data_IF_116807945901
#
_entry.id   IF_116807945901
#
_cell.length_a   1.000
_cell.length_b   1.000
_cell.length_c   1.000
_cell.angle_alpha   90.00
_cell.angle_beta   90.00
_cell.angle_gamma   90.00
#
_symmetry.space_group_name_H-M   'P 1'
#
loop_
_entity.id
_entity.type
_entity.pdbx_description
1 polymer ?
#
# COMPACT_ATOMS: atom_id res chain seq x y z
N UNK A 1 10.47 -22.75 9.86
CA UNK A 1 9.33 -22.28 9.04
C UNK A 1 8.80 -21.85 9.73
N UNK A 2 7.65 -20.93 9.53
CA UNK A 2 6.34 -20.45 9.72
C UNK A 2 5.18 -20.67 9.16
N UNK A 3 4.27 -20.78 9.99
CA UNK A 3 3.13 -21.52 9.70
C UNK A 3 1.92 -19.87 10.08
N UNK A 4 1.37 -20.02 8.45
CA UNK A 4 0.47 -18.79 8.40
C UNK A 4 -0.97 -19.10 7.72
N UNK A 5 -1.73 -18.13 7.91
CA UNK A 5 -3.35 -18.45 7.21
C UNK A 5 -3.49 -16.98 6.67
N UNK A 6 -4.47 -17.48 5.79
CA UNK A 6 -5.11 -16.45 4.87
C UNK A 6 -6.35 -15.57 4.63
N UNK A 7 -6.94 -14.74 5.17
CA UNK A 7 -7.89 -14.34 5.17
C UNK A 7 -8.49 -13.62 4.17
N UNK A 8 -9.32 -13.94 3.73
CA UNK A 8 -9.85 -12.93 2.19
C UNK A 8 -9.12 -13.70 0.93
N UNK A 9 -10.18 -14.37 0.02
CA UNK A 9 -9.64 -14.58 -1.12
C UNK A 9 -10.23 -14.26 -2.04
N UNK A 10 -10.39 -12.60 -2.12
CA UNK A 10 -10.66 -12.02 -3.34
C UNK A 10 -9.73 -11.80 -4.20
N UNK A 11 -9.65 -10.58 -4.97
CA UNK A 11 -8.89 -9.44 -6.17
C UNK A 11 -7.11 -9.71 -5.67
N UNK A 12 -7.35 -9.37 -4.52
CA UNK A 12 -5.73 -9.37 -3.70
C UNK A 12 -5.36 -10.44 -3.21
N UNK A 13 -5.69 -11.82 -3.71
CA UNK A 13 -5.13 -13.17 -3.25
C UNK A 13 -4.15 -13.60 -4.29
N UNK A 14 -3.90 -13.86 -5.38
CA UNK A 14 -3.37 -14.21 -6.13
C UNK A 14 -1.82 -13.88 -5.92
N UNK A 15 -1.61 -12.21 -5.90
CA UNK A 15 -0.17 -12.31 -6.05
C UNK A 15 0.66 -13.21 -4.49
N UNK A 16 -0.38 -12.59 -3.25
CA UNK A 16 -0.03 -13.19 -2.14
C UNK A 16 0.57 -14.59 -2.40
N UNK A 17 -0.80 -15.30 -2.86
CA UNK A 17 -0.59 -17.29 -3.22
C UNK A 17 0.72 -17.45 -4.25
N UNK A 18 1.17 -16.89 -5.03
CA UNK A 18 2.31 -17.01 -5.41
C UNK A 18 3.35 -16.83 -4.35
N UNK A 19 3.57 -15.43 -4.14
CA UNK A 19 4.69 -14.82 -2.90
C UNK A 19 5.12 -16.15 -2.16
N UNK A 20 4.12 -16.75 -2.16
CA UNK A 20 3.53 -18.11 -0.56
C UNK A 20 4.28 -19.42 -0.89
N UNK A 21 3.92 -19.64 -2.32
CA UNK A 21 4.52 -20.67 -3.27
C UNK A 21 5.83 -20.42 -3.08
N UNK A 22 6.12 -19.06 -3.57
CA UNK A 22 8.20 -19.39 -3.72
C UNK A 22 8.74 -19.18 -2.41
N UNK A 23 8.18 -18.92 -1.93
CA UNK A 23 8.86 -18.75 -0.56
C UNK A 23 8.60 -20.00 0.63
N UNK A 24 8.16 -21.77 -0.30
CA UNK A 24 7.51 -22.56 0.85
C UNK A 24 8.58 -23.26 1.21
N UNK A 25 9.95 -22.67 1.56
CA UNK A 25 10.95 -22.71 2.19
C UNK A 25 11.34 -22.45 3.85
N UNK A 26 10.42 -21.21 3.83
CA UNK A 26 10.36 -20.48 5.19
C UNK A 26 9.01 -20.08 5.29
N UNK A 27 8.02 -20.39 4.90
CA UNK A 27 6.74 -20.45 5.50
C UNK A 27 6.15 -21.73 4.88
N UNK A 28 4.83 -21.95 5.90
CA UNK A 28 3.88 -23.08 5.53
C UNK A 28 2.45 -22.51 5.09
N UNK A 29 1.77 -22.59 4.56
CA UNK A 29 -0.05 -21.98 4.16
C UNK A 29 -0.26 -23.20 5.28
N UNK A 30 -1.01 -22.95 6.56
CA UNK A 30 -1.67 -23.85 7.29
C UNK A 30 -3.34 -23.74 6.65
N UNK A 31 -4.13 -22.65 6.16
CA UNK A 31 -5.08 -22.32 5.84
C UNK A 31 -5.71 -20.93 5.19
N UNK A 32 -6.75 -20.78 4.03
CA UNK A 32 -7.01 -20.14 3.34
C UNK A 32 -8.75 -20.16 3.97
N UNK A 33 -9.15 -18.54 4.15
CA UNK A 33 -10.33 -18.69 4.50
C UNK A 33 -11.07 -17.61 3.49
N UNK A 34 -12.43 -17.64 3.59
CA UNK A 34 -13.39 -16.99 2.97
C UNK A 34 -14.75 -17.58 3.55
N UNK A 35 -15.84 -16.22 3.73
CA UNK A 35 -17.01 -17.07 3.73
C UNK A 35 -17.87 -17.61 2.99
N UNK A 36 -17.20 -16.89 1.35
CA UNK A 36 -17.74 -18.15 0.06
C UNK A 36 -17.23 -19.23 -0.09
N UNK A 37 -18.11 -20.37 -0.27
CA UNK A 37 -17.35 -21.96 -0.17
C UNK A 37 -16.89 -21.67 -1.81
N UNK A 38 -17.80 -21.20 -2.96
CA UNK A 38 -17.48 -21.01 -4.23
C UNK A 38 -15.81 -20.39 -4.58
N UNK A 39 -15.36 -19.16 -3.35
CA UNK A 39 -14.19 -18.88 -3.49
C UNK A 39 -12.84 -19.76 -3.05
N UNK A 40 -13.49 -20.74 -1.73
CA UNK A 40 -12.51 -20.91 -1.00
C UNK A 40 -12.44 -22.50 -2.43
N UNK A 41 -13.13 -23.35 -2.58
CA UNK A 41 -13.03 -24.12 -3.59
C UNK A 41 -12.16 -23.74 -4.60
N UNK A 42 -12.66 -22.92 -5.65
CA UNK A 42 -11.74 -22.27 -6.43
C UNK A 42 -9.94 -21.46 -6.51
N UNK A 43 -10.15 -21.51 -5.12
CA UNK A 43 -8.09 -20.77 -4.54
C UNK A 43 -7.92 -22.62 -4.20
N UNK A 44 -8.58 -23.15 -3.73
CA UNK A 44 -7.68 -24.54 -3.38
C UNK A 44 -7.41 -25.24 -4.75
N UNK A 45 -8.52 -25.13 -5.85
CA UNK A 45 -8.09 -25.90 -6.83
C UNK A 45 -7.11 -25.09 -7.78
N UNK A 46 -6.87 -23.43 -7.64
CA UNK A 46 -6.16 -23.25 -8.56
C UNK A 46 -4.71 -23.20 -7.77
N UNK A 47 -4.17 -23.12 -6.56
CA UNK A 47 -2.99 -22.78 -5.98
C UNK A 47 -2.47 -24.41 -5.27
N UNK A 48 -3.78 -25.09 -5.33
CA UNK A 48 -2.98 -26.13 -3.84
C UNK A 48 -2.78 -25.84 -2.71
N UNK A 49 -3.66 -24.71 -2.01
CA UNK A 49 -3.07 -24.40 -0.50
C UNK A 49 -4.28 -24.80 -0.14
N UNK A 50 -4.53 -25.23 1.28
CA UNK A 50 -5.33 -25.81 2.27
C UNK A 50 -6.41 -24.37 2.84
N UNK A 51 -7.92 -24.78 2.23
CA UNK A 51 -8.73 -24.33 2.53
C UNK A 51 -8.98 -24.35 4.48
N UNK A 52 -10.43 -23.83 5.10
CA UNK A 52 -10.67 -23.96 5.65
C UNK A 52 -12.22 -23.20 6.03
N UNK A 53 -13.15 -23.56 6.50
CA UNK A 53 -14.87 -22.50 6.38
C UNK A 53 -15.02 -21.92 7.84
N UNK A 54 -13.91 -21.78 8.59
CA UNK A 54 -13.91 -21.27 9.87
C UNK A 54 -13.13 -20.42 10.13
N UNK A 55 -13.20 -19.10 10.43
CA UNK A 55 -12.23 -17.98 10.75
C UNK A 55 -11.42 -18.24 12.65
N UNK A 56 -12.89 -19.29 12.86
CA UNK A 56 -12.41 -19.59 14.03
C UNK A 56 -11.60 -20.89 14.35
N UNK A 57 -11.00 -21.52 13.42
CA UNK A 57 -10.05 -22.54 13.05
C UNK A 57 -9.30 -21.81 13.00
N UNK A 58 -8.20 -21.01 12.31
CA UNK A 58 -7.21 -20.06 12.16
C UNK A 58 -7.11 -19.78 13.54
N UNK A 59 -8.15 -18.69 14.43
CA UNK A 59 -7.65 -18.27 15.79
C UNK A 59 -7.21 -19.04 16.85
N UNK A 60 -7.81 -20.16 16.84
CA UNK A 60 -7.75 -21.12 17.95
C UNK A 60 -6.50 -22.14 17.24
N UNK A 61 -6.17 -22.33 16.43
CA UNK A 61 -4.73 -22.99 16.07
C UNK A 61 -3.52 -22.14 16.59
N UNK A 62 -3.02 -22.87 17.75
CA UNK A 62 -1.88 -22.29 18.09
C UNK A 62 -0.72 -22.26 17.63
N UNK A 63 -0.60 -23.18 16.54
CA UNK A 63 0.68 -23.34 15.59
C UNK A 63 0.51 -22.39 14.44
N UNK A 64 -0.53 -21.88 14.14
CA UNK A 64 -0.51 -20.78 13.36
C UNK A 64 0.03 -19.83 13.95
N UNK A 65 1.25 -19.07 13.22
CA UNK A 65 1.85 -18.09 13.82
C UNK A 65 1.39 -16.86 13.00
N UNK A 66 1.21 -16.44 12.02
CA UNK A 66 1.01 -15.33 11.61
C UNK A 66 -0.18 -15.46 10.33
N UNK A 67 -0.90 -14.28 10.46
CA UNK A 67 -2.40 -14.23 9.40
C UNK A 67 -1.86 -13.03 8.15
N UNK A 68 -2.69 -13.31 6.82
CA UNK A 68 -2.89 -12.43 5.80
C UNK A 68 -3.94 -11.91 5.56
N UNK A 69 -4.36 -10.67 6.15
CA UNK A 69 -5.80 -9.60 6.12
C UNK A 69 -6.10 -9.58 5.09
N UNK A 70 -6.56 -10.06 3.75
CA UNK A 70 -6.89 -9.27 2.51
C UNK A 70 -8.53 -9.12 2.19
N UNK A 71 -9.08 -8.50 3.38
CA UNK A 71 -10.59 -8.46 2.70
C UNK A 71 -10.64 -7.44 2.83
N UNK A 72 -11.46 -6.78 2.27
CA UNK A 72 -12.23 -5.10 2.29
C UNK A 72 -12.00 -4.43 3.20
N UNK A 73 -11.62 -3.30 3.32
CA UNK A 73 -10.74 -2.11 4.13
C UNK A 73 -11.81 -1.87 5.58
N UNK A 74 -13.39 -2.09 5.59
CA UNK A 74 -14.16 -1.90 6.42
C UNK A 74 -14.34 -2.75 7.15
N UNK A 75 -13.57 -3.92 7.54
CA UNK A 75 -13.92 -5.70 7.87
C UNK A 75 -12.06 -5.34 8.80
N UNK A 76 -11.07 -5.06 8.78
CA UNK A 76 -10.06 -4.52 8.67
C UNK A 76 -9.34 -4.82 10.50
N UNK A 77 -10.86 -3.69 10.81
CA UNK A 77 -10.20 -3.40 12.25
C UNK A 77 -10.54 -4.55 13.46
N UNK A 78 -12.23 -4.96 13.06
CA UNK A 78 -12.13 -6.26 13.39
C UNK A 78 -11.71 -7.15 13.57
N UNK A 79 -10.99 -8.03 12.37
CA UNK A 79 -10.74 -9.12 12.36
C UNK A 79 -8.73 -9.04 13.10
N UNK A 80 -8.17 -7.98 12.76
CA UNK A 80 -7.03 -7.76 13.56
C UNK A 80 -6.94 -7.62 14.86
N UNK A 81 -8.28 -6.91 15.13
CA UNK A 81 -7.64 -7.10 16.76
C UNK A 81 -8.63 -8.93 16.97
N UNK A 82 -9.09 -9.31 17.06
CA UNK A 82 -9.24 -11.16 17.16
C UNK A 82 -8.08 -11.78 16.72
N UNK A 83 -7.16 -11.28 15.67
CA UNK A 83 -6.13 -11.58 15.56
C UNK A 83 -5.01 -11.41 16.75
N UNK A 84 -5.02 -10.36 17.46
CA UNK A 84 -4.16 -9.98 18.27
C UNK A 84 -4.27 -10.49 19.31
N UNK A 85 -6.10 -10.50 19.65
CA UNK A 85 -6.30 -11.06 21.02
C UNK A 85 -6.00 -12.66 20.96
N UNK A 86 -5.87 -13.32 19.67
CA UNK A 86 -5.40 -14.57 19.53
C UNK A 86 -3.52 -14.75 19.49
N UNK A 87 -2.81 -13.85 19.61
CA UNK A 87 -1.48 -13.66 19.56
C UNK A 87 -1.21 -14.03 18.19
N UNK A 88 -1.41 -13.24 16.93
CA UNK A 88 -1.20 -13.75 15.66
C UNK A 88 -0.59 -12.45 15.80
N UNK A 89 0.83 -12.85 14.54
CA UNK A 89 1.11 -11.59 13.78
C UNK A 89 0.13 -11.28 12.61
N UNK A 90 0.42 -9.96 12.09
CA UNK A 90 -0.50 -9.75 10.61
C UNK A 90 0.31 -9.03 9.92
N UNK A 91 -0.14 -9.81 8.50
CA UNK A 91 0.40 -8.98 7.03
C UNK A 91 -1.06 -8.71 6.77
N UNK A 92 -1.46 -6.76 6.71
CA UNK A 92 -2.22 -6.77 6.30
C UNK A 92 -2.36 -5.50 5.05
N UNK A 93 -3.46 -6.35 4.17
CA UNK A 93 -3.80 -5.38 2.70
C UNK A 93 -4.00 -3.81 3.02
N UNK A 94 -3.62 -2.95 2.01
CA UNK A 94 -3.58 -1.78 2.05
C UNK A 94 -5.23 -1.29 1.86
N UNK A 95 -5.85 -0.25 2.53
CA UNK A 95 -5.33 0.76 2.95
C UNK A 95 -5.73 0.13 4.63
N UNK A 96 -5.44 0.27 5.72
CA UNK A 96 -4.75 -0.20 7.00
C UNK A 96 -6.68 -0.30 7.39
N UNK A 97 -7.43 0.79 7.09
CA UNK A 97 -8.66 0.47 7.58
C UNK A 97 -9.65 1.92 7.13
N UNK A 98 -10.73 1.82 6.97
CA UNK A 98 -11.57 3.06 6.18
C UNK A 98 -11.42 4.31 6.89
N UNK A 99 -10.88 4.62 8.23
CA UNK A 99 -10.55 5.91 8.58
C UNK A 99 -9.62 5.65 9.70
N UNK A 100 -8.45 7.12 9.52
CA UNK A 100 -7.59 7.19 10.43
C UNK A 100 -7.62 6.58 11.54
N UNK A 101 -9.07 7.08 12.32
CA UNK A 101 -9.04 6.59 14.22
C UNK A 101 -9.51 4.91 14.07
N UNK A 102 -10.15 4.80 12.83
CA UNK A 102 -9.95 2.76 12.99
C UNK A 102 -8.68 2.31 12.76
N UNK A 103 -7.98 2.88 11.99
CA UNK A 103 -6.69 2.24 11.85
C UNK A 103 -5.68 2.98 12.82
N UNK A 104 -5.70 4.05 13.68
CA UNK A 104 -5.06 3.93 14.60
C UNK A 104 -5.25 3.16 15.90
N UNK A 105 -7.01 2.56 16.00
CA UNK A 105 -7.27 1.37 17.52
C UNK A 105 -6.26 0.30 16.59
N UNK A 106 -6.79 -0.20 15.47
CA UNK A 106 -5.82 -1.24 14.74
C UNK A 106 -4.38 -2.11 14.93
N UNK A 107 -3.50 -0.40 14.97
CA UNK A 107 -2.16 -0.24 15.38
C UNK A 107 -1.95 -0.65 16.25
N UNK A 108 -2.98 0.13 17.33
CA UNK A 108 -2.76 0.30 18.71
C UNK A 108 -2.90 -1.77 19.66
N UNK A 109 -4.02 -2.26 18.95
CA UNK A 109 -4.08 -3.11 19.60
C UNK A 109 -3.02 -4.56 18.78
N UNK A 110 -2.47 -4.25 17.82
CA UNK A 110 -1.63 -4.99 17.38
C UNK A 110 0.20 -4.49 18.53
N UNK A 111 -0.01 -3.68 18.54
CA UNK A 111 1.36 -2.52 19.70
C UNK A 111 1.28 -3.39 20.73
N UNK A 112 -0.09 -3.30 21.40
CA UNK A 112 -0.38 -3.62 22.76
C UNK A 112 0.55 -4.76 23.12
N UNK A 113 -0.15 -5.84 22.19
CA UNK A 113 0.77 -7.39 22.44
C UNK A 113 1.72 -7.72 22.07
N UNK A 114 2.68 -6.55 21.19
CA UNK A 114 4.06 -6.73 20.86
C UNK A 114 4.39 -7.43 19.77
N UNK A 115 2.76 -7.82 18.79
CA UNK A 115 2.81 -8.79 17.44
C UNK A 115 3.19 -7.41 16.19
N UNK A 116 3.79 -8.08 15.58
CA UNK A 116 4.03 -7.52 14.10
C UNK A 116 2.98 -7.26 13.54
N UNK A 117 3.01 -6.09 12.72
CA UNK A 117 1.78 -6.01 11.66
C UNK A 117 2.49 -5.27 11.06
N UNK A 118 2.51 -5.93 9.65
CA UNK A 118 3.07 -5.15 8.46
C UNK A 118 1.99 -4.74 7.38
N UNK A 119 1.62 -3.96 6.67
CA UNK A 119 0.97 -3.44 5.37
C UNK A 119 1.80 -3.57 4.23
N UNK A 120 0.74 -3.75 3.49
CA UNK A 120 1.14 -4.36 2.20
C UNK A 120 0.96 -2.59 1.03
N UNK A 121 1.82 -2.26 1.81
CA UNK A 121 2.83 -1.16 0.14
C UNK A 121 4.00 -1.61 -0.11
N UNK A 122 3.75 -2.34 -1.34
CA UNK A 122 4.65 -3.09 -2.30
C UNK A 122 5.69 -1.97 -2.81
N UNK A 123 5.40 -0.61 -2.81
CA UNK A 123 6.23 0.07 -3.64
C UNK A 123 7.51 0.34 -3.12
N UNK A 124 7.43 0.05 -1.70
CA UNK A 124 8.91 0.54 -0.72
C UNK A 124 9.68 -0.41 -1.25
N UNK A 125 8.92 -1.99 -2.12
CA UNK A 125 10.14 -2.31 -2.19
C UNK A 125 10.88 -2.40 -3.13
N UNK A 126 10.42 -2.01 -3.90
CA UNK A 126 10.95 -1.56 -5.32
C UNK A 126 12.25 -0.97 -5.32
N UNK A 127 13.28 -1.92 -6.28
CA UNK A 127 15.05 -1.54 -6.50
C UNK A 127 14.75 0.09 -6.71
N UNK A 128 14.42 0.74 -7.51
CA UNK A 128 14.23 1.97 -7.89
C UNK A 128 14.04 3.17 -6.97
N UNK A 129 12.55 2.68 -5.54
CA UNK A 129 12.35 3.12 -4.32
C UNK A 129 13.82 3.44 -3.32
N UNK A 130 14.27 2.40 -2.76
CA UNK A 130 14.90 1.73 -2.46
C UNK A 130 16.37 2.39 -2.45
N UNK A 131 17.08 2.50 -4.03
CA UNK A 131 17.95 3.18 -4.15
C UNK A 131 18.16 5.11 -3.89
N UNK A 132 16.30 5.69 -3.91
CA UNK A 132 15.80 6.92 -4.23
C UNK A 132 16.13 7.29 -2.40
N UNK A 133 15.41 6.54 -1.35
CA UNK A 133 15.93 6.69 0.01
C UNK A 133 17.00 6.72 0.17
N UNK A 134 17.91 5.75 0.19
CA UNK A 134 19.34 5.62 0.11
C UNK A 134 19.85 6.99 0.18
N UNK A 135 19.76 7.47 -1.67
CA UNK A 135 20.33 8.90 -2.12
C UNK A 135 20.26 10.00 -1.43
N UNK A 136 18.77 10.00 -0.87
CA UNK A 136 18.37 11.23 -0.03
C UNK A 136 19.19 10.95 1.13
N UNK A 137 18.89 9.81 1.78
CA UNK A 137 19.23 9.79 3.21
C UNK A 137 20.83 9.88 3.24
N UNK A 138 21.83 9.47 2.02
CA UNK A 138 23.09 9.73 2.14
C UNK A 138 23.34 11.72 2.29
N UNK A 139 22.01 12.16 1.82
CA UNK A 139 22.92 13.70 1.43
C UNK A 139 23.33 13.59 0.39
N UNK A 140 23.75 12.77 -0.76
CA UNK A 140 24.64 13.25 -2.14
C UNK A 140 24.15 14.12 -3.01
N UNK A 141 22.33 14.19 -2.84
CA UNK A 141 21.83 15.24 -3.43
C UNK A 141 21.33 16.35 -2.79
N UNK A 142 22.39 16.61 -0.82
CA UNK A 142 21.64 17.97 -0.91
C UNK A 142 20.58 17.76 -0.07
N UNK A 143 19.76 19.50 0.11
CA UNK A 143 18.35 19.68 1.01
C UNK A 143 17.47 19.53 -0.08
N UNK A 144 16.30 19.15 0.19
CA UNK A 144 15.28 18.76 -0.36
C UNK A 144 14.84 20.22 -0.68
N UNK A 145 14.20 20.59 -2.28
CA UNK A 145 14.18 21.97 -2.64
C UNK A 145 12.50 21.65 -2.78
N UNK A 146 12.36 20.38 -3.72
CA UNK A 146 10.73 19.79 -3.90
C UNK A 146 10.56 18.56 -3.88
N UNK A 147 9.62 18.53 -3.79
CA UNK A 147 8.73 16.72 -3.81
C UNK A 147 7.53 17.04 -4.39
N UNK A 148 7.19 16.03 -5.64
CA UNK A 148 5.76 16.33 -6.21
C UNK A 148 5.50 14.61 -6.45
N UNK A 149 4.21 14.38 -6.81
CA UNK A 149 3.26 13.12 -6.49
C UNK A 149 2.11 13.64 -7.95
N UNK A 150 2.45 12.25 -8.90
CA UNK A 150 1.13 12.36 -10.00
C UNK A 150 1.16 11.04 -10.04
N UNK A 151 -0.60 11.14 -9.71
CA UNK A 151 -1.83 9.92 -9.92
C UNK A 151 -2.58 9.94 -10.93
N UNK A 152 -2.29 9.48 -12.20
CA UNK A 152 -3.16 10.01 -13.20
C UNK A 152 -2.88 8.64 -13.82
N UNK A 153 -4.26 8.06 -13.27
CA UNK A 153 -5.11 6.96 -13.45
C UNK A 153 -6.22 6.54 -14.13
N UNK A 154 -6.69 6.00 -15.19
CA UNK A 154 -7.92 5.77 -15.77
C UNK A 154 -8.44 4.77 -15.28
N UNK A 155 -9.74 4.83 -14.78
CA UNK A 155 -11.03 4.11 -14.30
C UNK A 155 -12.19 4.32 -15.05
N UNK A 156 -12.70 2.96 -15.71
CA UNK A 156 -14.66 3.44 -16.05
C UNK A 156 -15.24 3.30 -14.97
N UNK A 157 -16.38 3.96 -15.70
CA UNK A 157 -17.55 4.27 -14.39
C UNK A 157 -17.59 2.70 -14.14
N UNK A 158 -17.96 2.05 -15.56
CA UNK A 158 -18.20 0.01 -14.75
C UNK A 158 -17.03 -0.13 -13.83
N UNK A 159 -16.22 0.17 -13.20
CA UNK A 159 -15.49 -0.04 -12.37
C UNK A 159 -15.64 0.36 -10.67
N UNK A 160 -16.64 1.63 -10.76
CA UNK A 160 -17.38 1.89 -9.83
C UNK A 160 -18.89 1.57 -9.65
N UNK A 161 -19.39 1.34 -10.78
CA UNK A 161 -20.84 0.28 -10.69
C UNK A 161 -20.26 -1.02 -9.97
N UNK A 162 -19.42 -1.61 -9.62
CA UNK A 162 -19.32 -2.95 -9.20
C UNK A 162 -19.77 -2.23 -6.87
N UNK A 163 -20.61 -3.31 -6.46
CA UNK A 163 -21.43 -3.33 -5.27
C UNK A 163 -19.98 -2.71 -4.43
N UNK A 164 -20.61 -1.28 -3.57
CA UNK A 164 -19.75 -0.60 -2.63
C UNK A 164 -18.61 -0.04 -3.10
N UNK A 165 -18.23 0.20 -4.63
CA UNK A 165 -16.98 0.70 -4.71
C UNK A 165 -17.50 1.85 -4.76
N UNK A 166 -16.01 3.15 -4.76
CA UNK A 166 -16.17 4.33 -4.55
C UNK A 166 -17.43 4.99 -3.72
N UNK A 167 -17.52 4.06 -2.48
CA UNK A 167 -18.45 4.68 -1.07
C UNK A 167 -17.65 5.18 0.19
N UNK A 168 -17.95 5.75 0.84
CA UNK A 168 -17.22 5.79 2.18
C UNK A 168 -17.61 4.42 3.22
N UNK A 169 -18.42 3.68 2.83
CA UNK A 169 -19.14 2.86 4.15
C UNK A 169 -17.89 1.47 3.37
N UNK A 170 -17.61 1.13 2.66
CA UNK A 170 -16.62 0.34 2.01
C UNK A 170 -15.51 0.45 1.21
N UNK A 171 -14.80 1.59 0.78
CA UNK A 171 -13.71 1.76 0.29
C UNK A 171 -12.84 2.71 1.43
N UNK A 172 -13.76 3.60 2.13
CA UNK A 172 -13.43 4.44 3.23
C UNK A 172 -13.09 6.13 2.29
N UNK A 173 -12.90 6.09 0.95
CA UNK A 173 -12.60 6.98 0.73
C UNK A 173 -12.31 7.03 -1.02
N UNK A 174 -11.34 8.09 -1.94
CA UNK A 174 -11.41 7.85 -3.03
C UNK A 174 -10.30 7.48 -3.79
N UNK A 175 -9.57 8.30 -4.53
CA UNK A 175 -8.68 8.09 -5.27
C UNK A 175 -7.38 8.19 -4.38
N UNK A 176 -7.04 8.95 -3.65
CA UNK A 176 -6.10 9.03 -2.38
C UNK A 176 -5.78 7.71 -1.98
N UNK A 177 -7.11 7.35 -1.04
CA UNK A 177 -7.04 6.01 -0.24
C UNK A 177 -6.67 5.02 -0.75
N UNK A 178 -7.51 4.77 -2.41
CA UNK A 178 -7.66 3.56 -3.27
C UNK A 178 -6.98 3.27 -4.07
N UNK A 179 -6.18 4.01 -4.67
CA UNK A 179 -5.20 3.78 -5.49
C UNK A 179 -3.64 4.84 -5.30
N UNK A 180 -3.89 6.26 -4.89
CA UNK A 180 -2.88 7.26 -4.62
C UNK A 180 -1.70 7.14 -3.68
N UNK A 181 -2.66 6.11 -2.43
CA UNK A 181 -1.73 5.51 -1.04
C UNK A 181 -0.56 4.93 -1.61
N UNK A 182 -0.31 4.65 -2.30
CA UNK A 182 0.98 3.42 -2.83
C UNK A 182 2.20 4.93 -2.56
N UNK A 183 1.62 5.81 -3.70
CA UNK A 183 2.18 7.22 -4.50
C UNK A 183 2.59 8.03 -3.52
N UNK A 184 1.68 8.08 -2.43
CA UNK A 184 1.77 9.46 -1.03
C UNK A 184 2.66 8.51 -0.40
N UNK A 185 2.72 7.08 0.14
CA UNK A 185 3.19 6.65 0.95
C UNK A 185 5.08 6.79 0.57
N UNK A 186 5.31 6.70 -1.07
CA UNK A 186 6.40 6.51 -1.30
C UNK A 186 7.33 7.76 -0.99
N UNK A 187 6.62 8.96 -1.27
CA UNK A 187 6.36 10.07 -1.22
C UNK A 187 6.77 10.63 -0.16
N UNK A 188 6.28 10.27 1.04
CA UNK A 188 6.36 10.48 2.59
C UNK A 188 7.94 9.25 2.55
N UNK A 189 8.32 8.64 2.30
CA UNK A 189 9.40 7.91 2.58
C UNK A 189 10.83 8.74 2.02
N UNK A 190 10.65 9.51 0.95
CA UNK A 190 11.55 10.08 0.15
C UNK A 190 11.84 11.45 0.81
N UNK A 191 10.40 12.12 1.17
CA UNK A 191 10.56 13.42 1.49
C UNK A 191 9.94 13.90 3.04
N UNK A 192 9.73 13.22 3.64
CA UNK A 192 9.12 12.99 5.32
C UNK A 192 7.65 13.66 4.92
N UNK A 193 7.11 13.83 6.04
CA UNK A 193 5.80 14.44 6.42
C UNK A 193 5.79 15.90 6.50
N UNK A 194 4.69 16.70 5.05
CA UNK A 194 4.46 17.90 5.14
C UNK A 194 3.99 18.53 6.06
N UNK A 195 4.84 19.86 6.43
CA UNK A 195 4.02 20.41 7.55
C UNK A 195 3.04 21.03 7.49
N UNK A 196 2.33 21.50 6.26
CA UNK A 196 1.41 22.72 5.57
C UNK A 196 1.15 21.96 4.33
N UNK A 197 -0.37 21.48 4.15
CA UNK A 197 -1.29 21.18 3.10
C UNK A 197 -2.77 21.99 2.80
N UNK A 198 -2.72 22.29 1.08
CA UNK A 198 -3.72 23.29 0.63
C UNK A 198 -4.55 22.36 -0.11
N UNK A 199 -5.37 22.26 -0.28
CA UNK A 199 -5.94 21.17 -1.57
C UNK A 199 -7.42 22.22 -2.42
N UNK A 200 -7.80 21.37 -3.41
CA UNK A 200 -8.98 21.11 -4.09
C UNK A 200 -9.42 19.45 -4.24
N UNK A 201 -10.34 19.64 -3.64
CA UNK A 201 -10.92 18.24 -3.89
C UNK A 201 -12.52 18.09 -4.67
N UNK A 202 -12.63 17.10 -5.43
CA UNK A 202 -14.30 17.39 -6.27
C UNK A 202 -14.07 15.40 -6.88
N UNK A 203 -15.27 15.28 -6.89
CA UNK A 203 -16.11 13.93 -7.98
C UNK A 203 -16.10 14.80 -8.91
N UNK A 204 -15.69 14.58 -10.34
CA UNK A 204 -15.65 15.11 -11.50
C UNK A 204 -17.39 14.40 -12.14
N UNK A 205 -17.57 15.13 -12.90
CA UNK A 205 -18.81 14.60 -14.05
C UNK A 205 -18.40 13.31 -14.76
N UNK A 206 -17.23 12.59 -14.36
CA UNK A 206 -16.72 11.46 -15.05
C UNK A 206 -17.06 10.14 -14.45
N UNK A 207 -17.35 10.44 -13.41
CA UNK A 207 -17.93 9.31 -12.93
C UNK A 207 -18.91 9.94 -11.79
N UNK A 208 -20.26 8.72 -11.24
CA UNK A 208 -20.97 9.13 -10.48
C UNK A 208 -20.65 7.59 -9.13
N UNK A 209 -19.97 8.61 -7.98
CA UNK A 209 -19.57 7.75 -7.37
C UNK A 209 -19.44 8.99 -5.48
N UNK A 210 -19.68 8.36 -4.64
CA UNK A 210 -19.56 9.41 -3.27
C UNK A 210 -18.34 9.91 -3.02
N UNK A 211 -17.47 9.48 -2.93
CA UNK A 211 -15.88 9.79 -2.75
C UNK A 211 -15.20 10.43 -3.74
N UNK A 212 -14.27 11.03 -3.63
CA UNK A 212 -12.53 11.92 -4.98
C UNK A 212 -12.81 11.12 -5.65
N UNK A 213 -12.84 11.62 -6.74
CA UNK A 213 -11.79 10.93 -8.33
C UNK A 213 -10.76 12.07 -9.04
N UNK A 214 -10.72 13.33 -8.09
CA UNK A 214 -9.64 14.18 -8.52
C UNK A 214 -8.86 15.37 -7.27
N UNK A 215 -7.61 15.42 -7.35
CA UNK A 215 -7.77 16.07 -5.77
C UNK A 215 -6.06 16.80 -6.37
N UNK A 216 -6.16 18.09 -5.94
CA UNK A 216 -5.02 18.78 -6.50
C UNK A 216 -4.73 19.81 -4.97
N UNK A 217 -2.92 19.41 -4.60
CA UNK A 217 -2.62 19.53 -3.43
C UNK A 217 -1.39 20.44 -3.00
N UNK A 218 -1.17 21.64 -2.98
CA UNK A 218 0.28 22.17 -2.19
C UNK A 218 0.86 21.13 -0.95
N UNK A 219 1.82 21.10 -0.87
CA UNK A 219 2.56 20.95 0.36
C UNK A 219 3.71 21.57 0.48
N UNK A 220 3.93 21.79 1.66
CA UNK A 220 5.00 22.57 2.52
C UNK A 220 5.73 21.84 3.16
N UNK A 221 6.70 21.82 3.40
CA UNK A 221 7.76 20.91 4.77
C UNK A 221 8.33 21.81 5.08
N UNK A 222 8.66 21.57 6.65
CA UNK A 222 9.69 22.32 7.36
C UNK A 222 10.81 23.21 6.91
N UNK A 223 11.68 22.39 6.28
CA UNK A 223 12.77 22.83 5.38
C UNK A 223 12.44 23.29 4.39
N UNK A 224 10.80 24.54 4.36
CA UNK A 224 10.83 25.43 3.59
C UNK A 224 10.60 24.52 1.51
N UNK A 225 10.92 23.41 1.28
CA UNK A 225 10.45 22.97 0.52
C UNK A 225 9.44 22.74 0.10
N UNK A 226 8.77 22.87 -1.25
CA UNK A 226 7.40 22.98 -1.98
C UNK A 226 6.99 21.35 -2.48
N UNK A 227 5.94 21.17 -2.73
CA UNK A 227 5.50 20.29 -3.48
C UNK A 227 3.90 20.24 -3.74
N UNK A 228 3.62 19.14 -4.73
CA UNK A 228 2.29 19.40 -4.92
C UNK A 228 2.05 17.53 -5.00
N UNK A 229 0.88 17.01 -4.52
CA UNK A 229 0.18 16.25 -5.22
C UNK A 229 -1.05 16.50 -6.55
N UNK A 230 -1.15 16.18 -7.14
CA UNK A 230 -2.27 15.66 -8.62
C UNK A 230 -2.30 14.44 -8.30
N UNK A 231 -3.80 14.17 -7.87
CA UNK A 231 -4.07 12.12 -8.48
C UNK A 231 -5.71 12.46 -8.65
N UNK A 232 -5.99 12.03 -9.86
CA UNK A 232 -7.09 11.17 -10.56
C UNK A 232 -6.96 9.99 -10.83
N UNK A 233 -8.68 9.51 -10.80
CA UNK A 233 -9.01 8.48 -11.83
C UNK A 233 -9.98 8.43 -13.25
N UNK A 234 -9.79 9.91 -13.41
CA UNK A 234 -10.35 10.07 -14.45
C UNK A 234 -9.23 10.74 -15.79
N UNK A 235 -8.34 10.53 -16.20
CA UNK A 235 -7.17 10.93 -16.71
C UNK A 235 -6.96 9.66 -17.93
N UNK A 236 -7.94 9.52 -18.57
CA UNK A 236 -7.87 8.92 -19.85
C UNK A 236 -6.33 8.56 -20.98
N UNK A 237 -5.88 7.98 -21.46
CA UNK A 237 -5.91 6.42 -20.97
C UNK A 237 -5.20 6.39 -19.91
N UNK A 238 -4.21 6.92 -18.97
CA UNK A 238 -3.73 6.46 -17.83
C UNK A 238 -2.42 6.40 -18.15
N UNK A 239 -1.47 7.17 -17.38
CA UNK A 239 -0.40 7.29 -16.90
C UNK A 239 0.63 6.29 -15.60
N UNK A 240 1.55 6.49 -15.78
CA UNK A 240 2.63 5.26 -15.15
C UNK A 240 2.57 6.62 -13.79
N UNK A 241 2.26 6.27 -12.41
CA UNK A 241 2.56 7.35 -11.07
C UNK A 241 4.05 7.82 -11.04
N UNK A 242 4.14 8.77 -10.87
CA UNK A 242 5.29 9.23 -10.54
C UNK A 242 5.50 10.19 -9.65
N UNK A 243 6.58 10.29 -9.39
CA UNK A 243 7.46 11.20 -7.76
C UNK A 243 8.43 11.90 -8.64
N UNK A 244 8.64 13.24 -8.26
CA UNK A 244 9.44 14.02 -8.74
C UNK A 244 10.25 14.61 -7.52
N UNK A 245 11.76 14.35 -7.62
CA UNK A 245 12.47 15.00 -6.29
C UNK A 245 13.38 15.94 -6.49
N UNK A 246 13.35 17.28 -6.58
CA UNK A 246 13.91 18.19 -6.58
C UNK A 246 15.03 19.07 -5.22
N UNK A 247 16.90 18.46 -5.85
CA UNK A 247 17.32 18.91 -4.63
C UNK A 247 18.50 19.97 -4.92
N UNK A 248 19.12 20.59 -3.80
CA UNK A 248 20.65 21.61 -4.26
C UNK A 248 21.41 20.95 -5.32
N UNK A 249 21.70 19.78 -5.23
CA UNK A 249 22.89 19.12 -6.16
C UNK A 249 22.11 18.16 -7.51
N UNK A 250 21.00 18.18 -7.71
CA UNK A 250 20.58 17.53 -8.75
C UNK A 250 18.77 17.18 -8.62
N UNK A 251 17.83 16.05 -9.19
CA UNK A 251 16.36 15.70 -9.77
C UNK A 251 17.14 14.15 -9.46
N UNK A 252 15.82 14.30 -8.95
CA UNK A 252 15.25 12.82 -9.20
C UNK A 252 14.07 12.10 -9.79
N UNK A 253 13.63 11.47 -10.69
CA UNK A 253 12.42 11.17 -11.10
C UNK A 253 12.30 9.28 -10.92
N UNK A 254 10.74 9.29 -10.04
CA UNK A 254 10.58 8.08 -9.91
C UNK A 254 9.73 7.84 -10.97
N UNK A 255 9.34 6.69 -11.92
CA UNK A 255 7.88 6.38 -12.63
C UNK A 255 7.50 4.96 -13.12
N UNK A 256 7.11 4.93 -12.14
CA UNK A 256 6.66 3.29 -12.21
C UNK A 256 7.70 2.20 -11.46
N UNK A 257 8.54 1.74 -12.00
CA UNK A 257 9.52 0.94 -11.37
C UNK A 257 10.87 1.66 -11.79
N UNK A 258 10.83 2.69 -12.89
CA UNK A 258 12.58 3.06 -12.83
C UNK A 258 12.65 4.44 -11.95
N UNK A 259 13.96 4.56 -11.56
CA UNK A 259 14.82 5.84 -11.28
C UNK A 259 15.44 6.52 -11.87
N UNK A 260 15.37 7.86 -12.70
CA UNK A 260 16.61 8.41 -13.33
C UNK A 260 16.75 10.03 -12.43
N UNK A 261 17.78 9.74 -11.67
CA UNK A 261 18.80 11.00 -11.14
C UNK A 261 19.89 11.65 -12.00
N UNK A 262 19.40 12.80 -12.03
CA UNK A 262 20.65 13.76 -12.65
C UNK A 262 20.85 14.62 -11.55
N UNK A 263 22.47 14.71 -11.60
CA UNK A 263 23.46 15.84 -10.87
C UNK A 263 23.75 17.01 -11.47
N UNK A 264 23.83 17.92 -10.88
CA UNK A 264 24.19 19.51 -11.55
C UNK A 264 25.62 19.70 -12.61
N UNK A 265 26.45 18.05 -12.01
CA UNK A 265 27.62 18.54 -12.62
C UNK A 265 27.34 17.00 -13.63
N UNK A 266 26.64 16.81 -14.08
CA UNK A 266 26.24 16.37 -15.40
C UNK A 266 26.48 14.93 -15.06
N UNK A 267 26.84 14.21 -14.27
CA UNK A 267 26.37 12.58 -13.87
C UNK A 267 24.91 12.35 -13.81
N UNK A 268 24.64 10.99 -14.46
CA UNK A 268 23.34 10.60 -14.53
C UNK A 268 23.59 8.99 -14.15
N UNK A 269 22.07 8.71 -13.02
CA UNK A 269 21.86 7.55 -12.95
C UNK A 269 20.52 7.05 -13.08
N UNK A 270 20.72 5.89 -13.53
CA UNK A 270 19.37 4.79 -13.36
C UNK A 270 19.05 3.76 -12.31
N UNK A 271 17.98 3.65 -11.85
CA UNK A 271 17.74 2.75 -10.92
C UNK A 271 16.45 1.86 -10.90
N UNK A 272 16.16 0.56 -11.34
CA UNK A 272 15.66 -0.64 -11.06
C UNK A 272 15.72 -0.59 -12.82
N UNK A 273 14.34 -1.58 -13.03
CA UNK A 273 13.87 -1.84 -14.44
C UNK A 273 12.54 -1.06 -15.38
N UNK A 274 12.79 -0.74 -16.87
CA UNK A 274 11.70 -0.86 -17.33
C UNK A 274 10.73 -1.93 -17.53
N UNK A 275 10.07 -1.66 -16.35
CA UNK A 275 8.95 -2.81 -16.49
C UNK A 275 7.53 -2.28 -16.78
N UNK A 276 6.70 -2.78 -17.14
CA UNK A 276 5.16 -2.59 -17.15
C UNK A 276 4.68 -2.06 -15.98
N UNK A 277 4.53 -0.69 -16.13
CA UNK A 277 3.58 -0.21 -15.11
C UNK A 277 2.16 -0.75 -15.03
N UNK A 278 2.24 -1.91 -14.60
CA UNK A 278 0.46 -2.36 -14.49
C UNK A 278 0.02 -1.92 -13.54
N UNK A 279 -1.61 -1.27 -13.77
CA UNK A 279 -2.24 -0.46 -12.97
C UNK A 279 -2.81 0.98 -13.45
N UNK A 280 -2.26 0.96 -14.37
CA UNK A 280 -2.46 2.66 -14.81
C UNK A 280 -4.17 2.77 -15.82
N UNK A 281 -3.68 1.45 -16.20
CA UNK A 281 -5.19 1.51 -17.30
C UNK A 281 -6.51 0.22 -16.38
N UNK A 282 -6.93 -0.06 -17.15
CA UNK A 282 -8.37 -1.03 -17.03
C UNK A 282 -7.99 -1.94 -16.12
N UNK A 283 -6.71 -2.85 -16.61
CA UNK A 283 -6.54 -3.98 -15.72
C UNK A 283 -5.96 -3.47 -14.16
N UNK A 284 -6.38 -3.51 -13.32
CA UNK A 284 -5.72 -3.30 -12.01
C UNK A 284 -4.11 -4.19 -11.56
N UNK A 285 -4.44 -5.16 -11.87
CA UNK A 285 -4.26 -6.61 -11.58
C UNK A 285 -2.70 -7.07 -12.78
N UNK A 286 -2.30 -6.12 -13.46
CA UNK A 286 -1.71 -6.28 -14.28
C UNK A 286 -0.21 -6.58 -13.80
N UNK A 287 0.48 -6.78 -12.48
CA UNK A 287 1.71 -6.71 -12.13
C UNK A 287 2.39 -7.54 -11.40
N UNK A 288 3.94 -8.09 -11.63
CA UNK A 288 4.32 -8.62 -11.11
C UNK A 288 3.90 -9.06 -9.78
N UNK A 289 4.51 -10.50 -9.15
CA UNK A 289 4.05 -10.55 -7.49
C UNK A 289 5.47 -10.49 -6.83
N UNK A 290 6.59 -10.23 -7.55
CA UNK A 290 7.62 -9.74 -6.78
C UNK A 290 8.04 -9.05 -5.57
N UNK A 291 7.33 -8.19 -5.60
CA UNK A 291 6.99 -7.14 -4.80
C UNK A 291 6.25 -7.48 -3.18
N UNK A 292 5.19 -8.29 -3.70
CA UNK A 292 4.40 -8.90 -2.60
C UNK A 292 5.21 -10.18 -1.82
N UNK A 293 5.93 -10.51 -3.03
CA UNK A 293 7.11 -11.62 -1.97
C UNK A 293 8.09 -11.02 -1.07
N UNK A 294 8.52 -9.62 -1.59
CA UNK A 294 9.77 -8.59 -0.75
C UNK A 294 9.06 -8.33 0.44
N UNK A 295 7.42 -7.78 0.52
CA UNK A 295 7.00 -7.81 1.26
C UNK A 295 6.58 -8.77 2.56
N UNK A 296 6.24 -10.15 2.00
CA UNK A 296 6.25 -11.26 3.01
C UNK A 296 7.54 -11.44 3.70
N UNK A 297 8.65 -11.37 2.58
CA UNK A 297 10.11 -11.80 2.95
C UNK A 297 10.31 -11.08 4.42
N UNK A 298 10.06 -9.60 4.35
CA UNK A 298 10.21 -8.83 5.14
C UNK A 298 9.33 -8.77 7.13
N UNK A 299 8.37 -9.04 6.47
CA UNK A 299 7.39 -9.41 7.37
C UNK A 299 8.22 -10.87 8.05
N UNK A 300 8.48 -12.05 7.47
CA UNK A 300 8.43 -12.98 7.83
C UNK A 300 10.04 -12.85 8.81
N UNK A 301 11.17 -11.99 8.29
CA UNK A 301 12.35 -11.31 9.27
C UNK A 301 11.92 -10.56 10.26
N UNK A 302 10.78 -9.56 9.99
CA UNK A 302 10.53 -8.97 11.12
C UNK A 302 9.80 -9.92 12.47
N UNK A 303 9.50 -10.96 11.93
CA UNK A 303 9.08 -11.91 13.27
C UNK A 303 10.03 -13.01 13.77
N UNK A 304 10.84 -13.00 12.77
CA UNK A 304 12.18 -14.18 12.76
C UNK A 304 13.31 -12.74 14.43
N UNK A 305 13.30 -11.75 13.63
CA UNK A 305 14.76 -11.38 14.34
C UNK A 305 13.93 -10.30 15.32
N UNK A 306 12.77 -9.97 15.76
CA UNK A 306 12.22 -8.95 16.88
C UNK A 306 12.58 -7.84 16.41
N UNK A 307 12.01 -7.51 14.70
CA UNK A 307 12.34 -6.16 14.28
C UNK A 307 11.00 -5.48 13.66
N UNK A 308 10.99 -4.39 14.00
CA UNK A 308 9.73 -3.58 12.86
C UNK A 308 9.90 -4.06 11.36
N UNK A 309 8.82 -4.51 10.62
CA UNK A 309 9.43 -4.89 9.24
C UNK A 309 9.35 -3.31 8.58
N UNK A 310 9.49 -3.24 7.62
CA UNK A 310 9.91 -1.57 6.53
C UNK A 310 8.92 -0.54 6.73
N UNK A 311 7.47 -1.67 6.36
CA UNK A 311 6.27 -0.80 6.26
C UNK A 311 5.85 -1.30 7.50
N UNK A 312 5.65 -1.09 8.93
CA UNK A 312 4.72 -0.78 10.16
C UNK A 312 3.37 -0.73 9.86
N UNK A 313 2.60 -1.04 11.21
CA UNK A 313 0.88 -0.21 11.02
C UNK A 313 1.70 1.32 11.55
N UNK A 314 2.74 2.03 12.82
CA UNK A 314 3.01 3.05 12.56
C UNK A 314 3.33 3.83 11.36
N UNK A 315 4.27 3.12 10.14
CA UNK A 315 4.45 4.12 9.14
C UNK A 315 3.39 3.82 8.32
N UNK A 316 2.67 3.25 8.24
CA UNK A 316 1.25 3.09 7.21
C UNK A 316 0.12 4.28 7.70
N UNK A 317 0.60 4.35 8.94
CA UNK A 317 -0.62 5.58 9.34
C UNK A 317 -0.04 7.08 9.27
N UNK A 318 1.39 7.20 8.68
CA UNK A 318 1.63 8.51 8.28
C UNK A 318 0.75 8.60 6.94
N UNK A 319 0.74 7.97 6.05
CA UNK A 319 -0.11 8.61 4.82
C UNK A 319 -1.57 8.21 4.93
N UNK A 320 -2.32 7.60 5.89
CA UNK A 320 -3.45 8.18 6.63
C UNK A 320 -3.47 9.47 6.63
N UNK A 321 -2.42 9.83 7.80
CA UNK A 321 -2.88 11.23 8.01
C UNK A 321 -2.63 12.38 7.08
N UNK A 322 -1.99 11.88 5.85
CA UNK A 322 -1.67 13.08 5.10
C UNK A 322 -3.04 12.82 3.94
N UNK A 323 -3.40 11.98 3.98
CA UNK A 323 -4.62 11.64 2.79
C UNK A 323 -5.54 12.42 4.33
N UNK A 324 -6.04 12.00 5.30
CA UNK A 324 -7.05 13.05 6.17
C UNK A 324 -6.38 14.92 6.07
N UNK A 325 -5.59 15.16 5.81
CA UNK A 325 -4.88 16.43 6.03
C UNK A 325 -5.46 17.10 4.64
N UNK A 326 -5.61 16.42 3.42
CA UNK A 326 -5.37 17.27 2.20
C UNK A 326 -6.73 16.65 1.81
N UNK A 327 -7.52 15.77 2.19
CA UNK A 327 -9.20 15.75 2.28
C UNK A 327 -9.78 17.01 3.08
N UNK A 328 -9.48 17.12 4.60
CA UNK A 328 -9.73 17.84 5.44
C UNK A 328 -9.19 19.70 4.96
N UNK A 329 -8.75 19.74 3.98
CA UNK A 329 -8.17 21.24 3.44
C UNK A 329 -8.59 21.44 1.93
N UNK A 330 -9.70 20.49 1.53
CA UNK A 330 -10.22 20.58 0.19
C UNK A 330 -11.50 21.25 0.36
N UNK A 331 -12.42 21.22 1.46
CA UNK A 331 -13.74 20.94 1.53
C UNK A 331 -14.07 22.45 2.19
#
# INVERSE_FOLDING_TARGET
MKRVAIVGLGMAVTPHAKSLLDLKDRVRVAYAYSPSAARRSQFAQRFGLPECDRLETILEDRSVDAVAVLTPPNTHLEIVERCAAAGKHVLLEKPLDVSTARAEKLVHSMNSKHLVLAVVLQNRHKPATKRLVQLLASGELGRLVAASAYVELWRPQSYYDQPGRGTKARDGGGVLLTQGIHTLDVLIALAGEPAEVKSFVTTTPVHRMETEDLVCAALRWDSRALGVVYATTSNYPGTPERIEIVAERGTATLAGTLAEIRWHDGRTERAGEEGTAGGAGADTMAFPHDYHRAVWSDFLDAIERKRAPLVSGAEALKVHRLIDRILQSGG
#
